data_IF_676523720343
#
_entry.id   IF_676523720343
#
_cell.length_a   1.000
_cell.length_b   1.000
_cell.length_c   1.000
_cell.angle_alpha   90.00
_cell.angle_beta   90.00
_cell.angle_gamma   90.00
#
_symmetry.space_group_name_H-M   'P 1'
#
loop_
_entity.id
_entity.type
_entity.pdbx_description
1 polymer ?
#
# COMPACT_ATOMS: atom_id res chain seq x y z
N UNK A 1 20.36 29.89 -35.28
CA UNK A 1 20.79 31.26 -34.36
C UNK A 1 19.29 31.75 -33.89
N UNK A 2 18.93 31.81 -32.61
CA UNK A 2 17.65 32.07 -32.19
C UNK A 2 18.24 32.73 -30.72
N UNK A 3 18.43 34.32 -30.72
CA UNK A 3 19.01 35.19 -29.49
C UNK A 3 17.66 35.71 -28.78
N UNK A 4 17.90 34.46 -27.76
CA UNK A 4 16.50 35.10 -26.52
C UNK A 4 17.35 36.42 -25.57
N UNK A 5 16.65 37.42 -25.53
CA UNK A 5 17.02 38.68 -25.26
C UNK A 5 16.05 38.67 -23.58
N UNK A 6 17.58 37.65 -22.79
CA UNK A 6 17.54 37.45 -21.18
C UNK A 6 17.76 39.00 -20.75
N UNK A 7 17.00 40.35 -20.44
CA UNK A 7 16.97 41.20 -20.25
C UNK A 7 16.58 41.31 -18.71
N UNK A 8 17.94 42.04 -18.13
CA UNK A 8 18.07 42.27 -16.65
C UNK A 8 18.73 41.10 -15.64
N UNK A 9 20.18 40.93 -15.86
CA UNK A 9 20.58 40.03 -14.97
C UNK A 9 20.75 41.00 -13.57
N UNK A 10 19.93 40.34 -12.06
CA UNK A 10 20.34 41.61 -11.03
C UNK A 10 21.45 41.22 -10.64
N UNK A 11 22.65 41.80 -10.24
CA UNK A 11 23.75 41.67 -9.66
C UNK A 11 23.47 42.13 -8.01
N UNK A 12 24.10 41.03 -6.83
CA UNK A 12 23.73 40.73 -5.86
C UNK A 12 23.92 40.54 -4.86
N UNK A 13 24.42 41.07 -4.12
CA UNK A 13 25.17 40.80 -2.63
C UNK A 13 24.23 40.69 -1.42
N UNK A 14 25.00 39.30 -0.72
CA UNK A 14 24.69 38.67 0.44
C UNK A 14 23.99 38.93 1.53
N UNK A 15 23.06 37.73 1.92
CA UNK A 15 21.91 37.62 3.02
C UNK A 15 20.46 38.40 2.76
N UNK A 16 20.56 39.47 2.12
CA UNK A 16 19.09 39.73 2.25
C UNK A 16 18.15 39.38 0.54
N UNK A 17 19.07 38.82 0.18
CA UNK A 17 19.10 38.54 -1.07
C UNK A 17 18.09 37.45 -1.48
N UNK A 18 18.66 36.17 -0.58
CA UNK A 18 17.48 35.16 -0.84
C UNK A 18 16.90 35.36 -0.74
N UNK A 19 15.78 35.33 0.49
CA UNK A 19 14.37 35.65 1.01
C UNK A 19 13.45 36.76 -0.07
N UNK A 20 14.10 37.68 -0.87
CA UNK A 20 13.59 38.76 -1.76
C UNK A 20 13.31 37.75 -2.96
N UNK A 21 14.69 37.16 -3.50
CA UNK A 21 15.05 36.31 -4.76
C UNK A 21 13.44 35.23 -4.26
N UNK A 22 13.38 34.09 -3.57
CA UNK A 22 12.50 33.29 -3.80
C UNK A 22 11.18 34.34 -3.25
N UNK A 23 10.56 35.75 -2.84
CA UNK A 23 9.71 36.06 -2.78
C UNK A 23 9.56 36.61 -4.19
N UNK A 24 10.31 36.79 -4.76
CA UNK A 24 9.70 37.45 -6.24
C UNK A 24 10.04 35.97 -7.19
N UNK A 25 10.59 35.22 -7.47
CA UNK A 25 10.05 34.08 -8.06
C UNK A 25 8.67 33.55 -7.83
N UNK A 26 8.33 33.17 -6.49
CA UNK A 26 7.16 33.10 -5.78
C UNK A 26 5.76 33.83 -6.67
N UNK A 27 6.38 35.10 -6.68
CA UNK A 27 5.26 35.51 -7.12
C UNK A 27 5.04 35.92 -8.77
N UNK A 28 6.09 35.27 -9.79
CA UNK A 28 6.23 35.68 -11.02
C UNK A 28 5.45 34.96 -11.59
N UNK A 29 5.17 35.28 -12.56
CA UNK A 29 3.71 34.45 -13.51
C UNK A 29 4.50 34.82 -14.84
N UNK A 30 4.51 34.03 -15.27
CA UNK A 30 5.40 33.85 -16.87
C UNK A 30 4.38 32.58 -17.73
N UNK A 31 3.99 32.78 -19.32
CA UNK A 31 3.87 31.53 -20.01
C UNK A 31 5.35 31.05 -20.11
N UNK A 32 5.41 30.01 -20.28
CA UNK A 32 6.89 29.18 -20.70
C UNK A 32 6.38 27.61 -22.09
N UNK A 33 7.57 27.11 -22.34
CA UNK A 33 7.10 25.94 -23.46
C UNK A 33 6.03 24.97 -22.99
N UNK A 34 5.79 24.77 -21.68
CA UNK A 34 5.44 24.24 -20.95
C UNK A 34 3.88 24.62 -20.46
N UNK A 35 3.29 26.06 -20.73
CA UNK A 35 2.32 26.60 -20.15
C UNK A 35 2.39 27.80 -19.39
N UNK A 36 1.42 28.53 -18.18
CA UNK A 36 1.43 29.24 -17.76
C UNK A 36 2.20 28.62 -16.53
N UNK A 37 3.42 29.36 -15.61
CA UNK A 37 4.26 29.01 -14.74
C UNK A 37 3.65 30.06 -13.81
N UNK A 38 2.71 29.91 -12.63
CA UNK A 38 2.45 30.61 -11.96
C UNK A 38 2.81 29.62 -10.36
N UNK A 39 2.86 30.85 -9.17
CA UNK A 39 2.88 29.41 -7.79
C UNK A 39 1.66 30.19 -7.16
N UNK A 40 1.11 29.62 -6.16
CA UNK A 40 0.32 29.67 -4.87
C UNK A 40 1.26 28.51 -3.91
N UNK A 41 1.15 29.66 -2.77
CA UNK A 41 1.35 28.73 -1.64
C UNK A 41 2.67 28.28 -1.89
N UNK A 42 3.49 28.51 -2.64
CA UNK A 42 4.87 28.00 -2.53
C UNK A 42 4.56 26.80 -3.28
N UNK A 43 3.82 26.54 -3.68
CA UNK A 43 3.50 25.53 -5.21
C UNK A 43 2.97 25.75 -6.82
N UNK A 44 3.68 24.88 -7.81
CA UNK A 44 3.26 24.95 -8.87
C UNK A 44 1.31 25.12 -8.71
N UNK A 45 0.73 26.29 -9.17
CA UNK A 45 -0.74 26.65 -9.29
C UNK A 45 -1.26 25.95 -10.12
N UNK A 46 -0.65 25.32 -11.41
CA UNK A 46 -1.29 24.52 -12.24
C UNK A 46 -0.92 23.02 -12.20
N UNK A 47 -1.42 22.47 -12.27
CA UNK A 47 -1.56 20.78 -12.07
C UNK A 47 -1.00 20.16 -13.57
N UNK A 48 0.56 19.92 -13.09
CA UNK A 48 0.82 19.42 -14.52
C UNK A 48 0.38 18.17 -15.25
N UNK A 49 0.48 17.82 -16.67
CA UNK A 49 0.28 16.94 -17.66
C UNK A 49 1.28 16.19 -17.32
N UNK A 50 1.83 14.71 -17.20
CA UNK A 50 2.74 13.91 -16.60
C UNK A 50 2.70 13.01 -18.00
N UNK A 51 4.02 12.38 -18.28
CA UNK A 51 3.88 11.48 -19.98
C UNK A 51 4.49 10.49 -18.77
N UNK A 52 3.68 8.96 -18.77
CA UNK A 52 4.22 7.80 -18.60
C UNK A 52 4.55 7.19 -19.36
N UNK A 53 5.56 6.56 -19.00
CA UNK A 53 6.51 5.78 -19.86
C UNK A 53 6.92 4.32 -19.41
N UNK A 54 6.68 3.55 -20.06
CA UNK A 54 7.69 1.99 -19.76
C UNK A 54 8.89 2.03 -20.02
N UNK A 55 9.83 1.35 -19.00
CA UNK A 55 11.14 1.52 -19.60
C UNK A 55 12.21 0.04 -19.29
N UNK A 56 11.89 -0.25 -20.48
CA UNK A 56 12.67 -2.05 -20.94
C UNK A 56 13.63 -1.90 -21.43
N UNK A 57 15.11 -2.35 -20.91
CA UNK A 57 16.11 -2.63 -20.83
C UNK A 57 16.92 -1.01 -21.01
N UNK A 58 17.46 -0.35 -22.35
CA UNK A 58 17.93 0.76 -22.68
C UNK A 58 16.63 1.47 -23.58
N UNK A 59 15.48 0.85 -23.86
CA UNK A 59 14.51 1.49 -24.44
C UNK A 59 13.26 2.15 -23.39
N UNK A 60 12.70 3.01 -24.17
CA UNK A 60 11.36 2.95 -23.26
C UNK A 60 10.39 3.07 -24.11
N UNK A 61 8.85 2.74 -24.05
CA UNK A 61 8.05 3.40 -24.49
C UNK A 61 6.89 4.20 -24.17
N UNK A 62 6.01 5.33 -24.47
CA UNK A 62 5.04 6.26 -24.11
C UNK A 62 3.97 5.54 -24.21
N UNK A 63 3.06 5.51 -22.79
CA UNK A 63 2.07 4.75 -22.79
C UNK A 63 1.17 6.00 -22.76
N UNK A 64 0.70 6.59 -22.12
CA UNK A 64 -0.64 7.65 -22.14
C UNK A 64 0.21 8.93 -21.18
N UNK A 65 -0.64 9.57 -21.10
CA UNK A 65 -0.88 10.77 -20.67
C UNK A 65 -1.59 11.03 -18.84
N UNK A 66 -0.47 11.72 -17.81
CA UNK A 66 -1.93 11.38 -16.24
C UNK A 66 -1.60 13.10 -15.70
N UNK A 67 -3.04 12.66 -15.33
CA UNK A 67 -2.98 14.17 -15.05
C UNK A 67 -3.37 13.88 -13.37
N UNK A 68 -3.08 14.61 -12.68
CA UNK A 68 -3.33 14.67 -10.80
C UNK A 68 -4.78 14.71 -11.25
N UNK A 69 -5.51 14.12 -9.95
CA UNK A 69 -6.86 14.00 -9.77
C UNK A 69 -7.67 13.89 -10.67
N UNK A 70 -7.45 13.71 -12.12
CA UNK A 70 -8.73 12.72 -13.18
C UNK A 70 -7.96 11.56 -13.32
N UNK A 71 -7.09 11.35 -14.33
CA UNK A 71 -6.74 9.80 -14.52
C UNK A 71 -5.64 9.96 -15.96
N UNK A 72 -5.84 8.73 -16.45
CA UNK A 72 -4.89 8.27 -17.71
C UNK A 72 -5.76 9.13 -18.92
N UNK A 73 -5.25 9.90 -19.85
CA UNK A 73 -5.32 10.22 -21.02
C UNK A 73 -4.50 9.37 -22.70
N UNK A 74 -5.55 9.21 -23.34
CA UNK A 74 -4.60 8.52 -24.61
C UNK A 74 -3.75 10.13 -25.31
N UNK A 75 -4.56 10.85 -25.07
CA UNK A 75 -3.97 11.82 -25.71
C UNK A 75 -4.21 13.46 -25.53
N UNK A 76 -3.34 14.32 -25.54
CA UNK A 76 -3.58 16.06 -25.15
C UNK A 76 -5.47 16.36 -25.34
N UNK A 77 -6.10 16.00 -26.11
CA UNK A 77 -6.89 16.63 -27.25
C UNK A 77 -8.34 15.64 -26.01
N UNK A 78 -7.95 14.28 -25.54
CA UNK A 78 -8.76 14.09 -24.70
C UNK A 78 -8.59 14.56 -23.12
N UNK A 79 -7.56 14.67 -23.08
CA UNK A 79 -7.59 15.91 -21.42
C UNK A 79 -8.41 16.97 -21.44
N UNK A 80 -8.73 17.59 -22.89
CA UNK A 80 -10.01 18.55 -23.27
C UNK A 80 -11.22 18.79 -23.15
N UNK A 81 -11.41 17.39 -23.18
CA UNK A 81 -12.94 16.87 -23.39
C UNK A 81 -13.32 16.49 -21.25
N UNK A 82 -11.98 16.25 -20.99
CA UNK A 82 -12.65 16.52 -19.50
C UNK A 82 -12.36 14.93 -18.89
N UNK A 83 -12.80 14.69 -17.91
CA UNK A 83 -12.90 13.66 -16.57
C UNK A 83 -13.51 12.68 -17.89
N UNK A 84 -14.98 12.74 -19.09
CA UNK A 84 -15.45 11.92 -19.20
C UNK A 84 -15.10 10.95 -20.02
N UNK A 85 -13.61 11.24 -20.57
CA UNK A 85 -12.68 10.05 -21.18
C UNK A 85 -11.36 9.70 -20.57
N UNK A 86 -11.52 10.33 -19.34
CA UNK A 86 -9.95 9.88 -18.37
C UNK A 86 -10.41 8.10 -17.98
N UNK A 87 -9.54 7.61 -17.95
CA UNK A 87 -9.21 6.14 -17.96
C UNK A 87 -8.59 5.34 -16.68
N UNK A 88 -8.98 4.21 -16.01
CA UNK A 88 -8.41 3.92 -15.11
C UNK A 88 -7.30 3.36 -15.15
N UNK A 89 -6.87 2.54 -16.48
CA UNK A 89 -6.12 1.86 -16.89
C UNK A 89 -5.26 2.32 -17.89
N UNK A 90 -3.61 2.08 -18.17
CA UNK A 90 -3.13 2.36 -19.30
C UNK A 90 -3.39 1.70 -20.66
N UNK A 91 -2.56 2.34 -21.10
CA UNK A 91 -3.61 1.57 -22.80
C UNK A 91 -2.05 1.54 -23.76
N UNK A 92 -1.92 0.19 -23.81
CA UNK A 92 -0.57 -0.84 -24.36
C UNK A 92 -0.18 -1.56 -22.85
N UNK A 93 0.29 -2.40 -23.93
CA UNK A 93 1.38 -3.80 -23.09
C UNK A 93 2.50 -2.88 -22.23
N UNK A 94 2.21 -2.84 -20.83
CA UNK A 94 3.14 -2.76 -19.80
C UNK A 94 4.25 -4.19 -19.71
N UNK A 95 5.73 -3.59 -19.28
CA UNK A 95 6.29 -4.95 -19.37
C UNK A 95 7.06 -4.42 -18.25
N UNK A 96 6.77 -5.27 -17.45
CA UNK A 96 7.61 -5.43 -15.93
C UNK A 96 8.50 -6.18 -15.90
N UNK A 97 9.22 -5.76 -14.52
CA UNK A 97 10.25 -6.64 -14.23
C UNK A 97 10.71 -8.14 -14.26
N UNK A 98 11.28 -8.65 -15.06
CA UNK A 98 11.20 -10.60 -15.30
C UNK A 98 10.50 -10.50 -16.40
N UNK A 99 10.00 -9.45 -17.01
CA UNK A 99 9.46 -9.95 -18.63
C UNK A 99 8.37 -10.13 -19.09
N UNK A 100 7.87 -10.06 -17.24
CA UNK A 100 5.93 -10.06 -17.60
C UNK A 100 5.16 -9.05 -18.28
N UNK A 101 4.38 -9.21 -19.36
CA UNK A 101 3.79 -8.18 -20.05
C UNK A 101 2.26 -8.32 -20.35
N UNK A 102 1.77 -7.46 -19.75
CA UNK A 102 0.15 -7.66 -19.44
C UNK A 102 -0.44 -7.18 -21.03
N UNK A 103 -1.13 -8.04 -21.32
CA UNK A 103 -2.23 -8.02 -22.44
C UNK A 103 -3.37 -7.51 -22.52
N UNK A 104 -4.17 -6.89 -22.22
CA UNK A 104 -5.19 -6.34 -22.45
C UNK A 104 -6.37 -6.90 -21.67
N UNK A 105 -5.52 -7.80 -20.83
CA UNK A 105 -6.75 -7.95 -19.19
C UNK A 105 -5.61 -7.86 -18.07
N UNK A 106 -5.85 -7.74 -16.44
CA UNK A 106 -5.06 -7.53 -15.80
C UNK A 106 -4.82 -8.77 -15.38
N UNK A 107 -4.49 -9.78 -16.20
CA UNK A 107 -2.94 -10.77 -16.47
C UNK A 107 -1.68 -10.40 -16.49
N UNK A 108 -0.89 -11.01 -15.50
CA UNK A 108 0.00 -10.50 -15.03
C UNK A 108 0.84 -9.61 -14.82
N UNK A 109 -0.31 -8.29 -13.76
CA UNK A 109 0.17 -7.16 -13.41
C UNK A 109 0.84 -7.56 -12.13
N UNK A 110 1.74 -7.65 -11.73
CA UNK A 110 2.62 -7.95 -10.39
C UNK A 110 1.59 -7.41 -9.35
N UNK A 111 1.39 -8.10 -8.18
CA UNK A 111 -0.14 -7.84 -7.74
C UNK A 111 0.78 -7.02 -6.67
N UNK A 112 2.20 -6.45 -6.36
CA UNK A 112 2.72 -5.60 -5.43
C UNK A 112 3.01 -5.96 -3.82
N UNK A 113 2.44 -7.23 -4.26
CA UNK A 113 2.73 -8.15 -2.61
C UNK A 113 3.65 -9.61 -2.90
N UNK A 114 4.40 -9.86 -1.66
CA UNK A 114 5.10 -10.98 -1.73
C UNK A 114 4.17 -12.21 -1.29
N UNK A 115 3.10 -12.77 -2.44
CA UNK A 115 2.26 -13.83 -2.24
C UNK A 115 2.94 -14.84 -1.51
N UNK A 116 2.11 -15.65 -0.43
CA UNK A 116 3.03 -16.60 -0.08
C UNK A 116 2.80 -17.99 -1.33
N UNK A 117 4.00 -18.36 -1.11
CA UNK A 117 4.47 -19.83 -2.28
C UNK A 117 5.09 -21.08 -0.97
N UNK A 118 4.96 -22.33 -2.12
CA UNK A 118 5.20 -23.21 -1.35
C UNK A 118 7.18 -22.82 -0.42
N UNK A 119 8.01 -22.26 -0.92
CA UNK A 119 9.13 -21.78 -0.60
C UNK A 119 9.10 -21.16 0.61
N UNK A 120 8.14 -19.76 1.01
CA UNK A 120 7.88 -19.30 1.25
C UNK A 120 6.42 -18.81 1.98
N UNK A 121 5.94 -19.67 3.09
CA UNK A 121 4.61 -19.65 3.28
C UNK A 121 4.39 -18.93 4.32
N UNK A 122 2.77 -18.68 4.45
CA UNK A 122 2.05 -17.97 5.38
C UNK A 122 2.66 -18.51 6.60
N UNK A 123 3.51 -17.35 7.54
CA UNK A 123 3.81 -18.28 8.80
C UNK A 123 2.87 -17.74 9.78
N UNK A 124 1.93 -19.18 10.21
CA UNK A 124 0.69 -18.68 11.08
C UNK A 124 1.06 -19.00 12.45
N UNK A 125 1.13 -18.28 13.57
CA UNK A 125 1.40 -18.53 14.97
C UNK A 125 -0.03 -18.59 15.93
N UNK A 126 0.25 -19.31 16.05
CA UNK A 126 -0.96 -20.58 17.38
C UNK A 126 -0.31 -20.71 18.90
N UNK A 127 -1.79 -20.02 19.62
CA UNK A 127 -1.18 -20.47 21.02
C UNK A 127 -1.16 -22.11 21.52
N UNK A 128 -0.41 -21.99 21.92
CA UNK A 128 0.17 -23.47 22.90
C UNK A 128 -0.84 -23.67 23.93
N UNK A 129 -1.16 -22.03 24.84
CA UNK A 129 -1.56 -22.10 25.98
C UNK A 129 -3.13 -20.57 25.35
N UNK A 130 -3.94 -21.24 25.01
CA UNK A 130 -5.25 -20.13 24.87
C UNK A 130 -5.45 -20.24 26.07
N UNK A 131 -6.34 -19.43 26.37
CA UNK A 131 -7.57 -19.01 27.55
C UNK A 131 -8.60 -19.80 27.39
N UNK A 132 -9.19 -20.18 26.71
CA UNK A 132 -9.89 -20.63 26.21
C UNK A 132 -9.70 -21.82 24.92
N UNK A 133 -9.95 -23.19 25.46
CA UNK A 133 -9.02 -24.66 24.61
C UNK A 133 -10.22 -24.66 23.70
N UNK A 134 -11.81 -23.83 23.26
CA UNK A 134 -12.87 -24.19 22.29
C UNK A 134 -11.88 -23.26 21.13
N UNK A 135 -11.27 -22.35 20.91
CA UNK A 135 -10.96 -21.66 20.51
C UNK A 135 -9.74 -21.89 19.54
N UNK A 136 -8.99 -22.99 20.15
CA UNK A 136 -7.36 -23.28 19.70
C UNK A 136 -7.69 -24.51 20.78
N UNK A 137 -6.79 -25.55 19.95
CA UNK A 137 -6.29 -26.69 20.47
C UNK A 137 -5.46 -27.44 19.76
N UNK A 138 -4.03 -27.97 20.31
CA UNK A 138 -3.71 -29.02 19.53
C UNK A 138 -4.64 -30.10 19.73
N UNK A 139 -4.89 -31.01 18.87
CA UNK A 139 -5.04 -32.61 18.43
C UNK A 139 -4.60 -33.50 18.66
N UNK A 140 -3.40 -33.50 17.87
CA UNK A 140 -1.88 -34.09 17.70
C UNK A 140 -0.95 -33.15 16.98
N UNK A 141 0.51 -33.85 17.09
CA UNK A 141 1.48 -32.98 17.14
C UNK A 141 1.44 -32.23 15.39
N UNK A 142 1.20 -31.14 15.36
CA UNK A 142 1.01 -30.49 14.38
C UNK A 142 -0.19 -29.97 13.78
N UNK A 143 -1.51 -30.85 14.38
CA UNK A 143 -2.82 -30.38 14.20
C UNK A 143 -3.61 -29.72 15.22
N UNK A 144 -4.44 -28.58 14.66
CA UNK A 144 -4.65 -27.42 15.69
C UNK A 144 -6.35 -28.00 15.30
N UNK A 145 -7.14 -27.34 16.21
CA UNK A 145 -8.73 -28.22 16.23
C UNK A 145 -9.22 -26.72 17.01
N UNK A 146 -10.31 -26.21 16.61
CA UNK A 146 -10.81 -24.85 17.25
C UNK A 146 -11.93 -23.80 16.84
N UNK A 147 -12.79 -23.00 16.79
CA UNK A 147 -13.58 -21.93 16.29
C UNK A 147 -12.36 -21.47 15.42
N UNK A 148 -11.07 -20.58 15.77
CA UNK A 148 -10.43 -19.93 15.34
C UNK A 148 -9.52 -20.62 14.22
N UNK A 149 -9.23 -22.23 14.09
CA UNK A 149 -8.68 -22.32 13.19
C UNK A 149 -9.63 -22.99 12.20
N UNK A 150 -10.74 -23.28 12.25
CA UNK A 150 -12.05 -23.55 11.69
C UNK A 150 -12.24 -21.83 10.74
N UNK A 151 -12.32 -21.12 11.00
CA UNK A 151 -12.66 -19.55 10.62
C UNK A 151 -11.29 -19.49 9.77
N UNK A 152 -10.66 -19.56 10.25
CA UNK A 152 -8.77 -19.31 9.24
C UNK A 152 -8.73 -20.09 7.83
N UNK A 153 -9.10 -21.55 8.20
CA UNK A 153 -9.12 -22.53 7.08
C UNK A 153 -10.57 -22.04 6.22
N UNK A 154 -11.88 -21.81 6.20
CA UNK A 154 -12.91 -21.35 5.49
C UNK A 154 -11.89 -20.07 4.64
N UNK A 155 -11.39 -19.47 5.55
CA UNK A 155 -10.65 -17.84 4.74
C UNK A 155 -9.83 -18.35 3.93
N UNK A 156 -9.21 -19.10 4.35
CA UNK A 156 -7.91 -20.09 3.36
C UNK A 156 -8.37 -20.67 2.26
N UNK A 157 -9.60 -21.15 2.45
CA UNK A 157 -10.10 -22.11 1.00
C UNK A 157 -11.16 -21.27 0.23
N UNK A 158 -11.62 -19.95 0.51
CA UNK A 158 -12.09 -18.88 -0.41
C UNK A 158 -11.25 -18.02 -0.45
N UNK A 159 -9.50 -18.12 -0.36
CA UNK A 159 -9.10 -16.86 -0.90
C UNK A 159 -7.98 -18.00 -2.07
N UNK A 160 -7.81 -19.08 -1.68
CA UNK A 160 -6.82 -19.96 -2.24
C UNK A 160 -6.51 -20.05 -3.75
N UNK A 161 -7.91 -19.54 -4.56
CA UNK A 161 -7.79 -19.54 -5.85
C UNK A 161 -7.50 -18.00 -6.49
N UNK A 162 -7.75 -17.69 -5.52
CA UNK A 162 -7.20 -15.59 -6.04
C UNK A 162 -5.94 -15.54 -5.79
N UNK A 163 -5.43 -16.64 -4.89
CA UNK A 163 -3.92 -16.14 -4.33
C UNK A 163 -2.85 -17.13 -4.57
N UNK A 164 -3.09 -17.87 -5.90
CA UNK A 164 -1.87 -18.93 -5.82
C UNK A 164 -1.59 -20.20 -4.64
N UNK A 165 -2.79 -20.29 -4.53
CA UNK A 165 -2.99 -21.40 -3.02
C UNK A 165 -2.85 -21.35 -1.78
N UNK A 166 -2.28 -20.01 -1.70
CA UNK A 166 -2.12 -19.72 -0.52
C UNK A 166 -1.48 -19.91 0.68
N UNK A 167 -0.44 -21.09 0.20
CA UNK A 167 0.05 -22.14 1.52
C UNK A 167 0.19 -21.50 2.81
N UNK A 168 0.53 -22.09 4.00
CA UNK A 168 0.25 -21.78 5.41
C UNK A 168 1.02 -22.53 6.00
N UNK A 169 1.94 -21.81 7.10
CA UNK A 169 2.02 -23.35 7.95
C UNK A 169 1.86 -22.40 9.59
N UNK A 170 1.04 -23.79 10.33
CA UNK A 170 1.11 -23.58 11.90
C UNK A 170 2.64 -23.26 12.31
N UNK A 171 3.02 -22.28 13.20
CA UNK A 171 3.96 -21.94 14.05
C UNK A 171 3.77 -22.15 15.40
N UNK A 172 4.10 -22.96 16.22
CA UNK A 172 3.00 -23.16 17.84
C UNK A 172 3.92 -22.13 18.52
N UNK A 173 3.24 -21.55 20.15
CA UNK A 173 4.32 -20.69 20.74
C UNK A 173 3.45 -21.16 22.20
N UNK A 174 4.49 -21.42 23.01
CA UNK A 174 4.08 -21.63 24.44
C UNK A 174 4.45 -20.08 25.42
N UNK A 175 3.91 -18.57 24.77
CA UNK A 175 4.22 -17.62 25.63
C UNK A 175 3.30 -17.69 26.66
N UNK A 176 3.29 -17.32 27.50
CA UNK A 176 2.44 -16.65 28.79
C UNK A 176 1.66 -15.46 28.17
N UNK A 177 2.14 -14.57 27.85
CA UNK A 177 1.16 -13.45 27.18
C UNK A 177 1.54 -12.94 26.09
N UNK A 178 0.29 -12.60 25.04
CA UNK A 178 0.07 -12.36 23.42
C UNK A 178 0.98 -11.14 23.71
N UNK A 179 0.86 -10.44 24.23
CA UNK A 179 2.17 -9.06 24.52
C UNK A 179 3.36 -9.37 23.91
N UNK A 180 4.20 -9.83 24.04
CA UNK A 180 5.54 -10.15 23.88
C UNK A 180 5.82 -11.22 22.14
N UNK A 181 3.91 -11.61 22.00
CA UNK A 181 4.32 -11.88 20.72
C UNK A 181 3.88 -11.09 19.66
N UNK A 182 3.24 -9.93 20.56
CA UNK A 182 2.67 -8.88 19.53
C UNK A 182 3.45 -7.75 19.10
N UNK A 183 4.60 -7.64 20.42
CA UNK A 183 5.90 -6.99 20.47
C UNK A 183 7.06 -7.16 19.01
N UNK A 184 7.38 -8.24 19.04
CA UNK A 184 8.38 -9.33 18.16
C UNK A 184 7.34 -8.90 16.74
N UNK A 185 6.02 -8.61 16.57
CA UNK A 185 5.66 -8.88 15.25
C UNK A 185 6.38 -8.13 14.47
N UNK A 186 6.18 -7.13 14.91
CA UNK A 186 7.17 -6.13 13.86
C UNK A 186 9.08 -6.29 13.26
N UNK A 187 9.03 -7.84 14.04
CA UNK A 187 10.52 -8.46 13.73
C UNK A 187 10.66 -9.54 12.41
N UNK A 188 9.32 -9.35 12.11
CA UNK A 188 9.12 -10.59 10.57
C UNK A 188 9.30 -12.34 10.73
N UNK A 189 9.13 -12.29 11.87
CA UNK A 189 9.19 -14.17 12.31
C UNK A 189 8.04 -14.50 11.47
N UNK A 190 6.76 -13.68 11.24
CA UNK A 190 5.61 -14.40 10.99
C UNK A 190 4.76 -13.79 10.53
N UNK A 191 3.26 -13.90 9.69
CA UNK A 191 3.19 -13.18 9.23
C UNK A 191 1.11 -13.03 9.53
N UNK A 192 0.66 -13.84 10.80
CA UNK A 192 -0.58 -14.01 11.25
C UNK A 192 -0.79 -14.66 12.71
N UNK A 193 -1.64 -14.07 13.56
CA UNK A 193 -1.81 -15.09 14.44
C UNK A 193 -3.05 -15.47 14.64
N UNK A 194 -3.12 -17.07 14.41
CA UNK A 194 -4.73 -16.96 15.39
C UNK A 194 -4.72 -17.82 16.38
N UNK A 195 -5.84 -17.07 17.13
CA UNK A 195 -6.32 -17.56 18.71
C UNK A 195 -7.04 -16.66 18.81
N UNK A 196 -7.60 -17.03 20.06
CA UNK A 196 -8.24 -15.78 21.26
C UNK A 196 -7.69 -14.75 21.65
N UNK A 197 -7.30 -13.79 21.04
CA UNK A 197 -6.69 -12.69 21.09
C UNK A 197 -7.87 -11.94 21.06
N UNK A 198 -7.04 -10.80 22.49
CA UNK A 198 -8.28 -9.86 22.97
C UNK A 198 -7.45 -8.65 22.12
N UNK A 199 -8.54 -7.88 21.49
CA UNK A 199 -8.10 -6.15 20.82
C UNK A 199 -8.19 -5.81 22.12
N UNK A 200 -7.11 -4.77 21.79
CA UNK A 200 -6.74 -4.25 22.87
C UNK A 200 -5.80 -3.01 22.57
N UNK A 201 -6.15 -1.62 22.77
CA UNK A 201 -5.44 0.00 22.22
C UNK A 201 -3.78 -0.61 22.31
N UNK A 202 -3.11 -1.04 23.38
CA UNK A 202 -2.25 -0.91 23.64
C UNK A 202 -1.69 -2.22 22.54
N UNK A 203 -2.06 -2.89 22.02
CA UNK A 203 -1.91 -4.00 21.04
C UNK A 203 -1.84 -3.51 20.00
N UNK A 204 -3.25 -2.80 19.23
CA UNK A 204 -3.49 -2.36 18.06
C UNK A 204 -2.36 -0.70 17.88
N UNK A 205 -1.35 -0.57 18.29
CA UNK A 205 -0.46 -0.12 18.20
C UNK A 205 0.89 -0.82 17.47
N UNK A 206 0.76 -2.08 17.28
CA UNK A 206 1.39 -2.48 16.93
C UNK A 206 1.10 -3.82 15.72
N UNK A 207 0.40 -4.16 15.57
CA UNK A 207 -0.63 -4.95 14.84
C UNK A 207 -2.10 -4.54 14.26
N UNK A 208 -2.57 -4.58 13.30
CA UNK A 208 -4.15 -5.03 12.75
C UNK A 208 -4.55 -6.23 12.90
N UNK A 209 -5.75 -5.50 13.43
CA UNK A 209 -6.62 -6.89 13.84
C UNK A 209 -8.22 -6.71 12.96
N UNK A 210 -8.32 -8.03 12.64
CA UNK A 210 -10.08 -8.47 11.81
C UNK A 210 -10.89 -7.79 12.41
N UNK A 211 -11.91 -8.05 12.35
CA UNK A 211 -13.29 -7.47 12.87
C UNK A 211 -13.62 -8.40 13.93
N UNK A 212 -14.06 -8.41 15.59
CA UNK A 212 -14.08 -9.25 16.27
C UNK A 212 -15.45 -10.29 15.79
N UNK A 213 -15.10 -11.27 15.75
CA UNK A 213 -16.18 -12.45 15.51
C UNK A 213 -17.01 -13.08 17.14
N UNK A 214 -16.45 -12.83 17.75
CA UNK A 214 -16.94 -13.06 19.36
C UNK A 214 -16.89 -12.26 20.27
N UNK A 215 -17.96 -11.58 20.87
CA UNK A 215 -17.97 -10.44 22.38
C UNK A 215 -17.67 -11.14 23.87
N UNK A 216 -16.83 -10.64 24.27
CA UNK A 216 -16.67 -10.98 25.61
C UNK A 216 -17.41 -10.54 26.59
N UNK A 217 -18.50 -11.14 27.05
CA UNK A 217 -19.64 -10.53 28.19
C UNK A 217 -19.23 -11.14 29.87
N UNK A 218 -18.56 -10.01 30.73
CA UNK A 218 -18.22 -10.18 31.95
C UNK A 218 -19.82 -9.80 32.88
N UNK A 219 -19.91 -10.94 33.59
CA UNK A 219 -21.08 -10.79 34.94
C UNK A 219 -19.99 -10.75 35.79
N UNK A 220 -20.27 -9.53 36.53
CA UNK A 220 -19.89 -9.00 38.00
C UNK A 220 -21.07 -9.86 38.83
N UNK A 221 -20.98 -10.49 39.61
CA UNK A 221 -22.00 -10.34 41.18
C UNK A 221 -20.80 -10.07 41.87
N UNK A 222 -21.65 -9.08 42.70
CA UNK A 222 -21.38 -9.10 44.16
C UNK A 222 -22.03 -9.71 45.47
N UNK A 223 -21.33 -10.98 45.88
CA UNK A 223 -21.53 -11.50 46.88
C UNK A 223 -21.31 -10.80 48.58
N UNK A 224 -22.41 -10.18 48.28
CA UNK A 224 -22.65 -9.12 50.08
C UNK A 224 -22.68 -10.68 50.63
N UNK A 225 -22.07 -10.83 51.75
CA UNK A 225 -21.84 -11.90 53.12
C UNK A 225 -22.56 -10.80 54.12
#
# INVERSE_FOLDING_TARGET
MIASRWSQKPKMNGTNDSRLFLKTMLSSNFTGLTGDIRFKEGHLSQTPILRVINVVNNNYTELDFWVPNLKFFKSLQDIEKGSDVARNILNGPVVWPGGLTTLNNNDNVPLGWNIPSEKNPLKVRIPLKPAFENFVKEESQGKYVGLCIEIFEIIQEQLKDKYSGLPYEYRPFDDVSYDKVLQNFADLEYDAIVGDVTILEARSKNVSFTQPYIYRVRFITHTSS
#
